data_IF_552326349481
#
_entry.id   IF_552326349481
#
_cell.length_a   1.000
_cell.length_b   1.000
_cell.length_c   1.000
_cell.angle_alpha   90.00
_cell.angle_beta   90.00
_cell.angle_gamma   90.00
#
_symmetry.space_group_name_H-M   'P 1'
#
loop_
_entity.id
_entity.type
_entity.pdbx_description
1 polymer ?
#
# COMPACT_ATOMS: atom_id res chain seq x y z
N UNK A 1 0.25 -8.65 -3.45
CA UNK A 1 -1.25 -9.28 -2.49
C UNK A 1 -2.08 -9.55 -3.58
N UNK A 2 -2.39 -10.56 -2.43
CA UNK A 2 -3.90 -11.33 -2.99
C UNK A 2 -5.11 -10.42 -3.36
N UNK A 3 -5.35 -9.87 -4.07
CA UNK A 3 -7.02 -8.86 -3.72
C UNK A 3 -7.94 -9.33 -4.81
N UNK A 4 -9.24 -10.20 -4.52
CA UNK A 4 -10.12 -10.20 -5.48
C UNK A 4 -9.85 -11.30 -6.28
N UNK A 5 -9.18 -12.03 -5.83
CA UNK A 5 -8.52 -13.64 -6.62
C UNK A 5 -7.64 -13.14 -7.58
N UNK A 6 -6.57 -11.97 -7.55
CA UNK A 6 -6.05 -11.44 -8.24
C UNK A 6 -4.69 -10.80 -7.28
N UNK A 7 -3.38 -11.31 -8.05
CA UNK A 7 -1.95 -11.31 -7.16
C UNK A 7 -1.92 -9.84 -8.07
N UNK A 8 -1.22 -8.81 -7.39
CA UNK A 8 -1.14 -7.71 -7.21
C UNK A 8 0.68 -7.76 -6.84
N UNK A 9 1.40 -7.10 -7.96
CA UNK A 9 2.75 -7.00 -7.63
C UNK A 9 3.13 -5.52 -6.80
N UNK A 10 3.40 -5.54 -5.95
CA UNK A 10 3.74 -4.31 -5.22
C UNK A 10 5.72 -4.10 -5.02
N UNK A 11 5.96 -2.52 -5.25
CA UNK A 11 7.09 -2.16 -5.62
C UNK A 11 7.47 -1.71 -4.33
N UNK A 12 8.70 -1.45 -3.56
CA UNK A 12 9.35 -0.33 -2.17
C UNK A 12 9.24 0.42 -3.18
N UNK A 13 8.89 1.49 -2.21
CA UNK A 13 8.67 3.00 -2.43
C UNK A 13 9.70 4.25 -1.79
N UNK A 14 9.96 4.84 -1.90
CA UNK A 14 10.90 5.86 -0.83
C UNK A 14 9.67 6.50 0.76
N UNK A 15 9.88 6.21 2.09
CA UNK A 15 8.84 6.30 2.68
C UNK A 15 10.16 7.47 3.92
N UNK A 16 9.77 8.21 4.70
CA UNK A 16 10.23 8.95 6.02
C UNK A 16 10.12 7.59 7.25
N UNK A 17 8.85 6.87 7.02
CA UNK A 17 8.96 5.79 8.42
C UNK A 17 8.12 4.45 7.48
N UNK A 18 8.44 3.18 8.19
CA UNK A 18 8.22 2.09 7.80
C UNK A 18 8.52 1.98 6.53
N UNK A 19 7.86 0.61 5.99
CA UNK A 19 8.09 0.31 5.19
C UNK A 19 6.65 0.22 3.52
N UNK A 20 6.96 1.35 2.88
CA UNK A 20 5.57 1.55 1.48
C UNK A 20 6.17 0.57 0.44
N UNK A 21 5.35 0.41 0.02
CA UNK A 21 5.02 -0.71 -1.14
C UNK A 21 4.09 0.53 -2.00
N UNK A 22 3.90 0.39 -3.51
CA UNK A 22 2.90 0.62 -4.47
C UNK A 22 2.66 -0.17 -5.48
N UNK A 23 1.60 -0.52 -5.85
CA UNK A 23 1.94 -1.03 -7.11
C UNK A 23 0.03 -1.01 -7.69
N UNK A 24 -0.06 -0.50 -9.26
CA UNK A 24 -1.42 -0.49 -9.67
C UNK A 24 -2.14 0.45 -8.95
N UNK A 25 -2.87 0.74 -8.48
CA UNK A 25 -3.77 2.21 -7.74
C UNK A 25 -3.71 1.62 -5.92
N UNK A 26 -2.67 0.97 -5.60
CA UNK A 26 -2.60 0.68 -4.15
C UNK A 26 -1.34 1.18 -3.35
N UNK A 27 -1.79 1.30 -2.82
CA UNK A 27 -0.25 1.58 -1.33
C UNK A 27 -0.24 1.16 -0.36
N UNK A 28 0.29 -0.04 0.41
CA UNK A 28 0.53 -0.72 1.23
C UNK A 28 1.66 0.09 2.02
N UNK A 29 1.59 0.06 3.41
CA UNK A 29 2.36 0.58 4.18
C UNK A 29 2.66 -0.39 5.77
N UNK A 30 3.81 -1.10 5.58
CA UNK A 30 4.11 -2.37 7.11
C UNK A 30 4.02 -0.81 8.34
N UNK A 31 3.44 -1.00 9.08
CA UNK A 31 3.86 -0.69 10.52
C UNK A 31 4.28 -1.67 11.53
N UNK A 32 5.75 -2.23 11.83
CA UNK A 32 6.01 -2.94 12.90
C UNK A 32 5.97 -4.48 12.04
N UNK A 33 5.64 -5.60 12.33
CA UNK A 33 6.11 -6.83 11.86
C UNK A 33 4.55 -7.44 11.56
N UNK A 34 3.77 -7.49 11.75
CA UNK A 34 1.96 -7.79 11.75
C UNK A 34 1.20 -7.04 11.23
N UNK A 35 1.30 -5.37 10.81
CA UNK A 35 0.13 -4.69 10.95
C UNK A 35 0.83 -3.61 9.57
N UNK A 36 -0.31 -3.61 8.80
CA UNK A 36 -0.17 -2.99 7.46
C UNK A 36 -1.35 -2.19 7.69
N UNK A 37 -1.48 -0.91 6.62
CA UNK A 37 -2.64 0.13 6.11
C UNK A 37 -2.55 -0.25 4.21
N UNK A 38 -3.52 -0.86 4.03
CA UNK A 38 -3.94 -0.56 2.85
C UNK A 38 -4.60 0.65 2.36
N UNK A 39 -3.89 1.35 1.48
CA UNK A 39 -5.39 2.70 0.78
C UNK A 39 -4.88 2.88 -0.49
N UNK A 40 -6.14 3.26 -1.20
CA UNK A 40 -6.41 2.92 -2.57
C UNK A 40 -5.41 4.66 -2.85
N UNK A 41 -4.89 4.38 -4.36
CA UNK A 41 -4.56 5.93 -4.89
C UNK A 41 -5.25 6.23 -6.37
N UNK A 42 -5.49 7.48 -6.71
CA UNK A 42 -6.29 8.24 -7.79
C UNK A 42 -4.94 8.14 -8.18
N UNK A 43 -5.58 8.04 -9.92
CA UNK A 43 -4.53 8.24 -11.15
C UNK A 43 -3.49 9.41 -10.64
N UNK A 44 -3.54 10.19 -10.09
CA UNK A 44 -3.28 12.00 -9.99
C UNK A 44 -1.77 11.29 -9.50
N UNK A 45 -2.11 10.76 -8.35
CA UNK A 45 -0.98 10.27 -7.09
C UNK A 45 -0.19 9.24 -7.43
N UNK A 46 -0.62 8.29 -7.92
CA UNK A 46 0.40 7.58 -9.09
C UNK A 46 1.28 8.26 -9.79
N UNK A 47 0.48 8.95 -10.87
CA UNK A 47 1.49 9.58 -11.85
C UNK A 47 2.30 10.69 -10.93
N UNK A 48 2.55 11.56 -9.76
CA UNK A 48 3.15 12.29 -9.27
C UNK A 48 3.49 11.58 -8.42
N UNK A 49 3.96 10.09 -7.89
CA UNK A 49 4.07 9.56 -6.68
C UNK A 49 4.23 10.20 -5.21
N UNK A 50 2.76 10.75 -4.90
CA UNK A 50 2.33 10.86 -4.02
C UNK A 50 1.96 10.60 -3.22
N UNK A 51 1.66 10.69 -1.74
CA UNK A 51 1.44 9.40 -1.10
C UNK A 51 -0.49 9.30 -0.89
N UNK A 52 -0.95 8.55 -0.66
CA UNK A 52 -2.36 8.13 -0.69
C UNK A 52 -3.07 8.98 0.27
N UNK A 53 -3.95 10.05 -0.20
CA UNK A 53 -5.28 10.43 0.40
C UNK A 53 -5.84 10.16 0.99
N UNK A 54 -6.19 8.55 0.73
CA UNK A 54 -7.50 7.31 1.62
C UNK A 54 -6.49 7.26 2.57
N UNK A 55 -6.99 7.46 4.01
CA UNK A 55 -6.88 7.20 5.37
C UNK A 55 -6.75 5.45 5.56
N UNK A 56 -6.73 4.63 4.05
CA UNK A 56 -6.91 3.33 4.40
C UNK A 56 -7.78 2.28 5.56
N UNK A 57 -7.12 1.31 5.34
CA UNK A 57 -7.44 -0.33 5.83
C UNK A 57 -6.59 -0.84 6.91
N UNK A 58 -6.07 -1.29 8.13
CA UNK A 58 -5.79 -1.57 8.68
C UNK A 58 -5.49 -3.37 8.87
N UNK A 59 -4.61 -3.94 7.47
CA UNK A 59 -4.50 -5.13 7.10
C UNK A 59 -3.71 -6.05 8.30
N UNK A 60 -4.32 -7.68 8.60
CA UNK A 60 -3.05 -8.13 9.68
C UNK A 60 -2.74 -9.54 9.13
N UNK A 61 -2.12 -9.82 9.12
CA UNK A 61 -1.32 -11.29 8.12
C UNK A 61 -2.42 -12.47 8.62
N UNK A 62 -3.37 -13.04 8.30
CA UNK A 62 -3.69 -14.36 8.68
C UNK A 62 -3.10 -15.32 8.53
N UNK A 63 -2.68 -15.98 9.39
CA UNK A 63 -2.29 -17.17 9.19
C UNK A 63 -2.96 -18.51 9.16
#
# INVERSE_FOLDING_TARGET
MDYNDELIVLKSAVAASGARYVGESFQLWGKGSEEFNLATMSEDEIVNDRIAEDTGRTCKIVK
#
